data_IF_333206320847
#
_entry.id   IF_333206320847
#
_cell.length_a   1.000
_cell.length_b   1.000
_cell.length_c   1.000
_cell.angle_alpha   90.00
_cell.angle_beta   90.00
_cell.angle_gamma   90.00
#
_symmetry.space_group_name_H-M   'P 1'
#
loop_
_entity.id
_entity.type
_entity.pdbx_description
1 polymer ?
#
# COMPACT_ATOMS: atom_id res chain seq x y z
N UNK A 1 5.34 -32.96 -32.95
CA UNK A 1 3.62 -33.33 -33.52
C UNK A 1 2.80 -32.83 -32.50
N UNK A 2 1.50 -32.62 -32.91
CA UNK A 2 0.39 -32.12 -32.18
C UNK A 2 0.22 -30.29 -32.61
N UNK A 3 -0.24 -29.94 -33.80
CA UNK A 3 -0.97 -29.02 -33.65
C UNK A 3 -2.40 -28.69 -33.25
N UNK A 4 -2.68 -27.33 -32.79
CA UNK A 4 -4.39 -27.27 -32.54
C UNK A 4 -4.84 -26.09 -32.84
N UNK A 5 -5.30 -26.23 -34.35
CA UNK A 5 -6.36 -25.33 -34.87
C UNK A 5 -7.50 -25.11 -33.62
N UNK A 6 -7.86 -23.79 -33.89
CA UNK A 6 -9.05 -23.12 -33.87
C UNK A 6 -9.39 -22.02 -34.55
N UNK A 7 -9.66 -22.32 -36.20
CA UNK A 7 -10.28 -21.23 -36.56
C UNK A 7 -11.75 -21.07 -36.38
N UNK A 8 -12.04 -19.46 -35.64
CA UNK A 8 -13.48 -18.87 -35.89
C UNK A 8 -13.91 -18.00 -36.92
N UNK A 9 -14.65 -18.42 -37.89
CA UNK A 9 -15.39 -17.86 -38.65
C UNK A 9 -16.45 -17.34 -38.30
N UNK A 10 -16.80 -15.98 -38.80
CA UNK A 10 -18.03 -15.51 -38.84
C UNK A 10 -18.38 -14.38 -39.57
N UNK A 11 -19.77 -15.27 -40.29
CA UNK A 11 -19.88 -14.88 -41.81
C UNK A 11 -20.68 -13.94 -41.39
N UNK A 12 -20.39 -13.01 -43.10
CA UNK A 12 -21.06 -12.87 -43.96
C UNK A 12 -22.72 -12.27 -43.63
N UNK A 13 -22.71 -11.04 -44.17
CA UNK A 13 -23.90 -10.18 -43.84
C UNK A 13 -23.84 -9.52 -45.92
N UNK A 14 -25.11 -10.09 -46.06
CA UNK A 14 -25.59 -10.58 -47.76
C UNK A 14 -26.13 -9.09 -48.14
N UNK A 15 -25.58 -8.35 -49.19
CA UNK A 15 -26.19 -7.43 -49.55
C UNK A 15 -27.74 -8.32 -50.90
N UNK A 16 -28.78 -7.56 -50.85
CA UNK A 16 -30.18 -7.47 -51.42
C UNK A 16 -30.50 -6.60 -51.70
N UNK A 17 -29.94 -5.92 -53.27
CA UNK A 17 -30.97 -5.56 -53.79
C UNK A 17 -31.61 -6.16 -54.72
N UNK A 18 -33.25 -5.90 -54.70
CA UNK A 18 -33.72 -6.00 -55.33
C UNK A 18 -35.25 -5.18 -55.65
N UNK A 19 -34.89 -3.93 -56.70
CA UNK A 19 -35.70 -4.09 -57.64
C UNK A 19 -37.64 -4.29 -57.34
N UNK A 20 -38.05 -3.27 -57.86
CA UNK A 20 -39.05 -2.69 -58.23
C UNK A 20 -40.28 -1.84 -58.44
N UNK A 21 -40.16 -1.64 -59.53
CA UNK A 21 -40.48 -0.27 -60.38
C UNK A 21 -42.42 -0.91 -60.73
N UNK A 22 -43.21 -0.09 -60.20
CA UNK A 22 -44.52 0.35 -60.74
C UNK A 22 -45.69 1.02 -59.93
N UNK A 23 -45.81 2.17 -59.63
CA UNK A 23 -46.33 2.96 -61.10
C UNK A 23 -48.18 2.72 -60.30
N UNK A 24 -48.35 3.42 -59.12
CA UNK A 24 -49.96 3.84 -59.42
C UNK A 24 -50.04 5.13 -58.47
N UNK A 25 -50.63 6.15 -59.70
CA UNK A 25 -50.79 7.41 -59.16
C UNK A 25 -52.31 7.60 -58.65
N UNK A 26 -52.15 8.08 -57.36
CA UNK A 26 -53.66 8.91 -56.80
C UNK A 26 -53.11 9.43 -56.07
N UNK A 27 -53.72 10.85 -56.55
CA UNK A 27 -53.79 12.15 -55.63
C UNK A 27 -54.32 11.61 -53.93
N UNK A 28 -53.87 12.87 -53.10
CA UNK A 28 -54.58 12.78 -51.69
C UNK A 28 -53.58 14.07 -51.38
N UNK A 29 -54.20 15.17 -51.49
CA UNK A 29 -53.67 16.45 -50.79
C UNK A 29 -52.79 16.40 -49.88
N UNK A 30 -51.93 17.28 -50.44
CA UNK A 30 -50.58 17.99 -50.20
C UNK A 30 -51.35 19.27 -48.55
N UNK A 31 -51.24 18.36 -47.83
CA UNK A 31 -51.73 19.05 -46.52
C UNK A 31 -50.37 19.47 -46.00
N UNK A 32 -49.70 20.99 -46.72
CA UNK A 32 -48.98 21.14 -45.84
C UNK A 32 -49.36 21.36 -44.61
N UNK A 33 -49.30 21.21 -43.76
CA UNK A 33 -49.48 21.19 -42.52
C UNK A 33 -48.73 21.99 -41.51
N UNK A 34 -48.99 23.67 -41.93
CA UNK A 34 -48.00 24.01 -40.70
C UNK A 34 -48.06 23.78 -39.70
N UNK A 35 -46.62 22.98 -39.70
CA UNK A 35 -46.19 22.84 -38.27
C UNK A 35 -45.27 23.90 -37.98
N UNK A 36 -46.92 24.53 -37.31
CA UNK A 36 -46.57 25.61 -35.92
C UNK A 36 -45.67 24.85 -34.91
N UNK A 37 -44.47 25.68 -35.32
CA UNK A 37 -43.43 24.95 -34.36
C UNK A 37 -43.99 25.85 -32.82
N UNK A 38 -44.84 25.11 -32.14
CA UNK A 38 -44.90 25.53 -30.98
C UNK A 38 -43.60 26.04 -29.84
N UNK A 39 -43.62 26.70 -29.90
CA UNK A 39 -42.48 27.37 -28.56
C UNK A 39 -42.27 26.63 -27.78
N UNK A 40 -41.57 26.40 -27.07
CA UNK A 40 -41.68 25.41 -25.49
C UNK A 40 -42.62 27.03 -24.42
N UNK A 41 -43.16 26.27 -23.72
CA UNK A 41 -44.07 26.81 -22.81
C UNK A 41 -42.90 27.30 -21.43
N UNK A 42 -42.72 28.72 -21.16
CA UNK A 42 -42.02 29.15 -20.02
C UNK A 42 -42.44 28.39 -18.82
N UNK A 43 -43.26 27.68 -18.69
CA UNK A 43 -43.30 26.96 -17.46
C UNK A 43 -42.89 24.91 -18.18
N UNK A 44 -42.94 24.55 -19.27
CA UNK A 44 -41.98 23.77 -19.79
C UNK A 44 -40.69 24.09 -19.72
N UNK A 45 -40.03 24.98 -19.99
CA UNK A 45 -38.70 24.87 -19.55
C UNK A 45 -38.55 25.33 -18.46
N UNK A 46 -39.11 26.10 -17.26
CA UNK A 46 -38.68 26.10 -15.90
C UNK A 46 -38.89 24.78 -15.36
N UNK A 47 -39.78 24.15 -15.85
CA UNK A 47 -39.86 22.30 -15.40
C UNK A 47 -38.52 21.36 -16.27
N UNK A 48 -38.09 21.61 -17.16
CA UNK A 48 -37.24 20.67 -17.49
C UNK A 48 -35.91 21.72 -17.22
N UNK A 49 -36.05 22.60 -17.00
CA UNK A 49 -34.66 23.37 -16.01
C UNK A 49 -34.33 22.78 -14.64
N UNK A 50 -35.13 22.86 -13.95
CA UNK A 50 -35.77 22.11 -12.27
C UNK A 50 -35.66 21.13 -12.31
N UNK A 51 -35.26 20.13 -13.12
CA UNK A 51 -35.47 18.43 -13.44
C UNK A 51 -34.02 18.46 -13.75
N UNK A 52 -33.81 19.32 -14.82
CA UNK A 52 -32.06 19.03 -15.35
C UNK A 52 -30.89 19.63 -13.74
N UNK A 53 -31.74 20.45 -13.38
CA UNK A 53 -31.33 20.87 -12.62
C UNK A 53 -30.79 20.11 -10.74
N UNK A 54 -31.57 19.28 -10.78
CA UNK A 54 -31.98 18.37 -9.82
C UNK A 54 -31.24 17.27 -10.31
N UNK A 55 -31.14 16.94 -11.18
CA UNK A 55 -30.15 15.62 -11.88
C UNK A 55 -28.88 15.75 -11.27
N UNK A 56 -28.49 17.47 -12.25
CA UNK A 56 -27.13 17.96 -12.52
C UNK A 56 -26.52 17.82 -10.75
N UNK A 57 -26.93 18.23 -9.77
CA UNK A 57 -26.76 17.82 -8.50
C UNK A 57 -26.61 16.67 -7.83
N UNK A 58 -27.65 16.41 -8.34
CA UNK A 58 -27.38 14.99 -7.32
C UNK A 58 -26.02 13.97 -8.30
N UNK A 59 -25.94 14.27 -9.38
CA UNK A 59 -24.61 12.99 -10.03
C UNK A 59 -23.69 14.34 -9.67
N UNK A 60 -23.41 15.56 -9.38
CA UNK A 60 -22.25 15.82 -8.50
C UNK A 60 -21.66 15.32 -7.29
N UNK A 61 -22.73 14.97 -6.29
CA UNK A 61 -22.25 14.89 -5.58
C UNK A 61 -22.10 13.37 -4.94
N UNK A 62 -22.90 12.55 -5.76
CA UNK A 62 -22.56 11.08 -6.52
C UNK A 62 -20.92 11.35 -7.52
N UNK A 63 -20.28 11.62 -8.01
CA UNK A 63 -19.16 11.95 -8.39
C UNK A 63 -17.96 12.74 -7.17
N UNK A 64 -18.39 13.07 -6.78
CA UNK A 64 -17.41 13.67 -5.78
C UNK A 64 -17.45 12.50 -4.46
N UNK A 65 -18.39 11.34 -4.15
CA UNK A 65 -18.19 10.30 -3.00
C UNK A 65 -17.75 8.97 -4.15
N UNK A 66 -17.42 9.40 -5.56
CA UNK A 66 -16.56 8.23 -6.11
C UNK A 66 -15.49 8.67 -6.16
N UNK A 67 -14.85 9.84 -6.21
CA UNK A 67 -13.14 10.35 -6.67
C UNK A 67 -12.48 10.29 -5.08
N UNK A 68 -13.47 10.31 -3.78
CA UNK A 68 -13.05 10.26 -2.48
C UNK A 68 -12.68 8.78 -2.12
N UNK A 69 -13.78 7.56 -2.75
CA UNK A 69 -13.44 6.35 -2.31
C UNK A 69 -12.78 5.85 -3.08
N UNK A 70 -12.30 5.85 -4.61
CA UNK A 70 -11.10 6.29 -5.73
C UNK A 70 -9.85 6.16 -4.78
N UNK A 71 -9.76 7.24 -4.26
CA UNK A 71 -8.27 8.00 -3.98
C UNK A 71 -8.51 7.24 -2.48
N UNK A 72 -9.10 6.69 -1.45
CA UNK A 72 -8.75 6.11 0.01
C UNK A 72 -8.53 4.66 -0.98
N UNK A 73 -9.00 3.57 -1.97
CA UNK A 73 -8.58 2.81 -2.12
C UNK A 73 -7.28 2.31 -3.32
N UNK A 74 -7.31 3.68 -3.88
CA UNK A 74 -5.46 3.67 -4.42
C UNK A 74 -4.36 4.18 -3.06
N UNK A 75 -4.81 4.85 -2.59
CA UNK A 75 -3.82 4.93 -1.39
C UNK A 75 -3.58 3.22 -0.75
N UNK A 76 -5.00 3.12 0.23
CA UNK A 76 -4.60 1.83 0.70
C UNK A 76 -3.77 0.62 0.23
N UNK A 77 -4.17 0.28 -1.46
CA UNK A 77 -3.06 -0.57 -2.70
C UNK A 77 -2.50 -0.17 -2.13
N UNK A 78 -1.48 1.05 -2.90
CA UNK A 78 -0.62 1.66 -2.96
C UNK A 78 0.45 1.03 -1.69
N UNK A 79 0.07 1.50 -0.43
CA UNK A 79 0.89 1.55 0.75
C UNK A 79 1.18 0.38 1.50
N UNK A 80 -0.03 -0.80 1.09
CA UNK A 80 0.28 -2.60 1.07
C UNK A 80 1.05 -3.16 -0.14
N UNK A 81 1.11 -2.35 -1.16
CA UNK A 81 2.35 -2.86 -2.20
C UNK A 81 3.77 -2.59 -1.53
N UNK A 82 3.68 -1.25 -0.91
CA UNK A 82 5.40 -0.57 -0.73
C UNK A 82 5.72 -0.71 0.47
N UNK A 83 4.68 -1.43 1.35
CA UNK A 83 4.63 -1.98 2.78
C UNK A 83 5.62 -3.52 2.67
N UNK A 84 4.96 -4.79 1.66
CA UNK A 84 5.35 -5.55 0.86
C UNK A 84 6.98 -5.27 0.35
N UNK A 85 6.84 -4.58 -0.33
CA UNK A 85 8.26 -4.06 -0.72
C UNK A 85 9.30 -3.88 0.24
N UNK A 86 9.30 -3.26 1.12
CA UNK A 86 10.32 -2.76 2.77
C UNK A 86 10.26 -3.63 3.44
N UNK A 87 9.42 -5.18 3.90
CA UNK A 87 9.61 -6.11 4.39
C UNK A 87 10.40 -7.12 3.34
N UNK A 88 10.00 -7.26 2.04
CA UNK A 88 11.00 -8.27 1.57
C UNK A 88 12.46 -7.84 1.52
N UNK A 89 12.81 -6.27 1.36
CA UNK A 89 13.82 -5.44 1.49
C UNK A 89 14.62 -5.86 3.08
N UNK A 90 13.72 -6.11 3.83
CA UNK A 90 14.24 -6.38 5.58
C UNK A 90 14.54 -7.94 5.70
N UNK A 91 14.14 -8.89 4.54
CA UNK A 91 14.23 -9.89 4.75
C UNK A 91 15.31 -10.32 4.02
N UNK A 92 15.49 -9.45 2.94
CA UNK A 92 16.93 -9.13 2.36
C UNK A 92 18.16 -9.36 2.83
N UNK A 93 18.03 -8.00 3.37
CA UNK A 93 19.24 -7.61 4.50
C UNK A 93 18.96 -8.63 6.07
N UNK A 94 18.38 -9.32 6.12
CA UNK A 94 18.25 -10.24 7.01
C UNK A 94 19.23 -11.59 6.66
N UNK A 95 19.00 -11.80 5.45
CA UNK A 95 19.51 -12.68 4.40
C UNK A 95 21.23 -12.98 4.24
N UNK A 96 21.28 -11.54 4.30
CA UNK A 96 22.62 -11.10 3.24
C UNK A 96 23.66 -10.86 5.00
N UNK A 97 23.05 -10.14 5.75
CA UNK A 97 23.65 -9.45 6.81
C UNK A 97 24.46 -10.31 7.59
N UNK A 98 25.40 -10.33 8.14
CA UNK A 98 26.27 -10.84 9.20
C UNK A 98 26.35 -9.89 10.44
N UNK A 99 26.89 -10.79 11.88
CA UNK A 99 26.37 -9.83 13.56
C UNK A 99 25.77 -9.18 13.30
N UNK A 100 24.39 -9.73 14.20
CA UNK A 100 23.09 -9.34 13.98
C UNK A 100 23.03 -9.03 15.73
N UNK A 101 22.32 -7.67 15.92
CA UNK A 101 22.23 -7.10 17.32
C UNK A 101 20.25 -6.50 16.99
N UNK A 102 20.00 -6.63 18.35
CA UNK A 102 20.55 -6.34 19.55
C UNK A 102 20.49 -7.98 20.15
N UNK A 103 21.66 -8.35 20.81
CA UNK A 103 21.94 -9.71 21.60
C UNK A 103 20.97 -9.25 22.68
N UNK A 104 20.65 -10.93 23.05
CA UNK A 104 20.47 -10.94 24.59
C UNK A 104 21.63 -11.35 25.57
N UNK A 105 21.40 -11.26 26.58
CA UNK A 105 22.42 -11.72 27.93
C UNK A 105 22.80 -12.73 27.84
N UNK A 106 21.82 -13.87 27.60
CA UNK A 106 22.07 -14.91 27.47
C UNK A 106 21.57 -15.71 26.16
N UNK A 107 22.00 -16.09 25.26
CA UNK A 107 21.16 -17.02 23.98
C UNK A 107 20.68 -18.26 24.39
N UNK A 108 21.41 -18.57 25.59
CA UNK A 108 20.57 -20.09 26.16
C UNK A 108 20.37 -19.89 27.06
N UNK A 109 19.14 -18.71 27.74
CA UNK A 109 18.09 -18.45 28.22
C UNK A 109 17.18 -18.77 27.42
N UNK A 110 16.26 -19.63 27.93
CA UNK A 110 14.82 -19.41 27.16
C UNK A 110 13.72 -18.15 27.56
N UNK A 111 13.95 -17.53 28.28
CA UNK A 111 13.27 -16.55 29.04
C UNK A 111 13.83 -15.27 28.26
N UNK A 112 15.09 -15.29 27.69
CA UNK A 112 15.35 -14.27 27.08
C UNK A 112 16.19 -14.51 25.42
N UNK A 113 15.64 -15.32 24.90
CA UNK A 113 15.57 -15.85 23.57
C UNK A 113 14.42 -16.70 23.52
N UNK A 114 13.89 -15.84 22.50
CA UNK A 114 14.05 -14.87 21.36
C UNK A 114 13.98 -13.27 21.71
N UNK A 115 14.69 -12.17 21.72
CA UNK A 115 14.33 -11.20 21.81
C UNK A 115 13.78 -10.33 21.39
N UNK A 116 12.77 -9.83 21.69
CA UNK A 116 11.91 -8.63 21.04
C UNK A 116 12.34 -7.02 21.16
N UNK A 117 12.26 -6.69 19.99
CA UNK A 117 13.06 -5.24 19.86
C UNK A 117 12.09 -4.39 19.06
N UNK A 118 12.65 -2.89 19.14
CA UNK A 118 11.76 -1.99 17.69
C UNK A 118 12.95 -1.59 16.88
N UNK A 119 13.83 -2.30 17.18
CA UNK A 119 14.79 -2.06 15.69
C UNK A 119 15.45 -3.61 15.69
N UNK A 120 16.29 -3.21 14.37
CA UNK A 120 17.72 -4.30 14.58
C UNK A 120 18.59 -3.56 13.54
N UNK A 121 19.73 -4.29 14.02
CA UNK A 121 20.92 -3.84 13.08
C UNK A 121 21.60 -4.99 13.02
N UNK A 122 22.54 -5.03 12.02
CA UNK A 122 23.46 -5.88 11.19
C UNK A 122 25.23 -5.61 10.85
N UNK A 123 26.34 -5.95 10.36
CA UNK A 123 27.10 -5.54 9.76
C UNK A 123 27.04 -5.20 8.38
N UNK A 124 26.93 -4.31 7.71
CA UNK A 124 26.61 -4.16 6.04
C UNK A 124 28.11 -4.12 5.53
N UNK A 125 29.29 -3.99 5.85
CA UNK A 125 30.08 -3.85 5.26
C UNK A 125 31.74 -4.32 6.01
N UNK A 126 32.70 -4.79 5.32
CA UNK A 126 34.02 -4.56 5.71
C UNK A 126 34.98 -4.18 4.97
N UNK A 127 36.33 -4.19 5.69
CA UNK A 127 37.30 -4.19 4.90
C UNK A 127 38.22 -5.34 4.83
N UNK A 128 39.59 -5.13 3.68
CA UNK A 128 40.06 -6.37 3.18
C UNK A 128 40.41 -7.30 4.36
N UNK A 129 40.33 -6.55 5.58
CA UNK A 129 41.33 -7.27 6.82
C UNK A 129 39.88 -8.19 8.06
N UNK A 130 38.59 -8.01 7.44
CA UNK A 130 37.40 -8.50 8.08
C UNK A 130 36.77 -7.55 9.21
N UNK A 131 37.40 -6.59 9.16
CA UNK A 131 37.11 -5.51 10.42
C UNK A 131 35.63 -5.12 9.76
N UNK A 132 34.74 -4.33 10.68
CA UNK A 132 33.72 -4.40 10.16
C UNK A 132 33.55 -2.37 10.38
N UNK A 133 32.90 -2.51 8.89
CA UNK A 133 33.42 -0.48 8.74
C UNK A 133 32.04 -0.06 8.65
N UNK A 134 30.72 -0.63 8.13
CA UNK A 134 29.58 0.05 8.27
C UNK A 134 28.67 -1.35 9.16
N UNK A 135 27.59 -0.21 9.65
CA UNK A 135 26.61 -1.43 9.93
C UNK A 135 25.11 -0.60 9.59
N UNK A 136 24.48 -1.29 9.21
CA UNK A 136 22.78 -0.58 9.07
C UNK A 136 22.18 -0.85 10.37
N UNK A 137 21.21 -0.11 10.72
CA UNK A 137 19.92 -0.16 11.51
C UNK A 137 18.82 0.25 10.90
N UNK A 138 17.82 -0.73 11.27
CA UNK A 138 16.78 -0.64 11.21
C UNK A 138 16.08 -0.25 12.23
N UNK A 139 14.94 0.76 12.37
CA UNK A 139 14.58 1.44 13.50
C UNK A 139 13.19 1.85 13.61
N UNK A 140 12.28 1.67 14.64
CA UNK A 140 11.14 2.52 13.93
C UNK A 140 11.01 4.01 15.15
N UNK A 141 10.39 4.93 14.78
CA UNK A 141 10.90 6.35 15.16
C UNK A 141 8.97 6.40 15.18
N UNK A 142 8.70 7.01 16.39
CA UNK A 142 7.18 7.51 16.80
C UNK A 142 7.29 9.00 16.00
N UNK A 143 6.03 9.91 15.70
CA UNK A 143 6.17 11.00 15.01
C UNK A 143 6.81 11.95 15.68
N UNK A 144 7.75 12.25 15.39
CA UNK A 144 8.47 13.52 15.67
C UNK A 144 9.68 13.65 16.62
N UNK A 145 10.28 12.29 16.81
CA UNK A 145 10.59 11.58 17.85
C UNK A 145 11.48 10.85 17.36
N UNK A 146 13.05 10.07 18.05
CA UNK A 146 13.92 9.84 17.74
C UNK A 146 13.71 7.74 18.04
N UNK A 147 14.53 7.30 17.56
CA UNK A 147 14.08 5.94 17.84
C UNK A 147 14.67 6.01 18.88
N UNK A 148 13.27 5.26 20.15
CA UNK A 148 13.78 4.45 21.38
C UNK A 148 14.67 3.27 21.67
N UNK A 149 15.21 2.19 20.35
CA UNK A 149 16.08 1.38 20.72
C UNK A 149 15.74 0.20 21.65
N UNK A 150 14.34 0.01 22.33
CA UNK A 150 13.44 -0.58 23.10
C UNK A 150 14.34 -2.05 22.94
N UNK A 151 14.53 -3.11 24.25
CA UNK A 151 14.46 -4.33 23.76
C UNK A 151 13.46 -5.16 25.39
N UNK A 152 12.96 -6.30 24.60
CA UNK A 152 11.61 -6.84 25.97
C UNK A 152 12.19 -8.36 25.27
N UNK A 153 12.00 -9.02 26.48
CA UNK A 153 12.11 -10.66 26.54
C UNK A 153 10.66 -11.16 26.18
N UNK A 154 10.66 -12.58 25.85
CA UNK A 154 9.27 -13.25 25.34
C UNK A 154 8.12 -12.87 26.99
N UNK A 155 7.47 -12.63 26.52
CA UNK A 155 6.24 -12.02 27.33
C UNK A 155 6.05 -11.05 27.86
N UNK A 156 6.90 -10.43 27.88
CA UNK A 156 7.35 -8.71 28.56
C UNK A 156 6.41 -7.84 27.46
N UNK A 157 5.92 -6.78 28.20
CA UNK A 157 5.31 -5.91 27.14
C UNK A 157 6.39 -4.87 27.19
N UNK A 158 6.79 -3.73 26.07
CA UNK A 158 7.47 -2.84 26.11
C UNK A 158 7.24 -1.61 26.93
N UNK A 159 7.56 -0.96 27.69
CA UNK A 159 6.91 0.12 28.25
C UNK A 159 6.64 1.18 27.56
N UNK A 160 5.58 1.57 28.02
CA UNK A 160 4.92 2.86 27.11
C UNK A 160 6.18 4.09 26.76
N UNK A 161 5.42 4.95 26.40
CA UNK A 161 6.42 5.76 25.89
C UNK A 161 6.04 6.68 26.53
N UNK A 162 7.03 7.85 26.84
CA UNK A 162 7.05 8.76 28.38
C UNK A 162 6.40 9.79 27.69
N UNK A 163 5.64 9.92 26.04
CA UNK A 163 5.31 10.64 25.64
C UNK A 163 4.01 10.14 25.10
N UNK A 164 3.07 11.39 24.55
CA UNK A 164 1.51 10.86 23.90
C UNK A 164 2.18 10.92 22.59
N UNK A 165 1.35 9.64 21.72
CA UNK A 165 1.57 8.89 20.45
C UNK A 165 0.64 9.72 19.83
N UNK A 166 0.69 10.46 19.16
CA UNK A 166 -0.17 11.70 18.13
C UNK A 166 -0.71 10.89 16.73
N UNK A 167 0.04 9.21 16.28
CA UNK A 167 -0.04 9.33 15.26
C UNK A 167 0.80 8.40 14.46
N UNK A 168 0.86 7.77 13.18
CA UNK A 168 1.63 6.22 12.95
C UNK A 168 2.76 7.20 12.68
N UNK A 169 4.34 6.55 13.02
CA UNK A 169 5.55 6.74 13.29
C UNK A 169 6.02 6.14 12.08
N UNK A 170 7.16 5.99 11.74
CA UNK A 170 7.83 5.66 10.56
C UNK A 170 9.16 4.49 10.60
N UNK A 171 9.53 3.74 9.77
CA UNK A 171 10.63 3.12 9.46
C UNK A 171 11.56 3.64 8.90
N UNK A 172 12.99 3.71 9.68
CA UNK A 172 14.36 4.21 8.85
C UNK A 172 14.75 2.96 9.09
N UNK A 173 15.82 3.69 7.95
CA UNK A 173 17.34 2.64 7.26
C UNK A 173 18.31 3.90 8.32
N UNK A 174 19.31 3.19 8.93
CA UNK A 174 20.38 4.38 9.03
C UNK A 174 21.58 3.47 8.95
N UNK A 175 22.13 3.98 8.24
CA UNK A 175 23.85 3.24 7.96
C UNK A 175 24.87 4.01 8.58
N UNK A 176 25.69 3.46 9.63
CA UNK A 176 26.58 3.51 10.70
C UNK A 176 28.02 3.89 10.06
N UNK A 177 28.69 4.15 9.54
CA UNK A 177 30.15 4.03 9.52
C UNK A 177 30.98 3.81 11.09
N UNK A 178 31.06 2.79 11.31
CA UNK A 178 31.81 2.41 12.48
C UNK A 178 33.31 2.95 13.07
N UNK A 179 33.97 2.98 12.02
CA UNK A 179 35.05 4.29 12.24
C UNK A 179 35.15 5.75 12.48
N UNK A 180 34.43 6.49 12.08
CA UNK A 180 33.62 7.91 12.13
C UNK A 180 32.09 8.19 13.34
N UNK A 181 31.54 7.10 13.21
CA UNK A 181 30.33 7.49 14.25
C UNK A 181 29.01 7.92 13.47
N UNK A 182 29.52 8.70 12.01
CA UNK A 182 29.12 9.35 11.25
C UNK A 182 27.30 8.36 10.90
N UNK A 183 26.31 8.81 11.00
CA UNK A 183 24.52 8.29 10.73
C UNK A 183 24.18 9.17 9.32
N UNK A 184 23.94 8.09 8.75
CA UNK A 184 23.29 8.14 7.15
C UNK A 184 21.50 7.58 7.64
N UNK A 185 20.51 8.71 7.34
CA UNK A 185 19.27 8.16 7.86
C UNK A 185 18.75 8.01 6.87
N UNK A 186 17.46 7.60 6.35
CA UNK A 186 16.81 7.68 4.97
C UNK A 186 15.33 6.52 6.09
N UNK A 187 14.38 7.42 5.13
CA UNK A 187 12.41 7.04 5.91
C UNK A 187 12.61 5.59 4.48
N UNK A 188 12.48 4.09 5.34
CA UNK A 188 12.03 3.58 4.81
C UNK A 188 10.80 2.73 4.33
N UNK A 189 9.86 3.40 5.19
CA UNK A 189 8.36 2.87 5.20
C UNK A 189 7.65 4.18 6.25
N UNK A 190 7.18 5.06 5.56
CA UNK A 190 6.49 5.95 6.33
C UNK A 190 4.81 5.37 7.03
N UNK A 191 3.99 5.56 8.22
CA UNK A 191 2.50 5.32 8.47
C UNK A 191 2.45 3.76 9.34
N UNK A 192 3.53 4.07 9.76
CA UNK A 192 3.95 2.19 10.41
C UNK A 192 2.98 2.74 12.50
N UNK A 193 2.30 2.43 12.78
CA UNK A 193 1.49 2.29 13.84
C UNK A 193 2.44 1.48 14.71
N UNK A 194 2.96 0.20 14.45
CA UNK A 194 3.83 -0.60 15.06
C UNK A 194 4.77 -1.43 14.21
N UNK A 195 5.76 -1.67 15.16
CA UNK A 195 7.00 -2.45 14.58
C UNK A 195 7.43 -3.61 15.69
N UNK A 196 7.58 -4.49 15.20
CA UNK A 196 8.11 -5.28 16.42
C UNK A 196 9.07 -6.29 15.75
N UNK A 197 10.54 -6.46 16.09
CA UNK A 197 11.39 -7.42 15.37
C UNK A 197 12.34 -8.22 16.63
N UNK A 198 11.53 -9.57 15.99
CA UNK A 198 11.75 -11.09 17.01
C UNK A 198 13.16 -11.66 16.41
N UNK A 199 14.33 -11.30 17.63
CA UNK A 199 15.40 -11.88 17.13
C UNK A 199 16.15 -13.64 17.93
N UNK A 200 15.89 -14.46 17.34
CA UNK A 200 16.19 -15.58 17.90
C UNK A 200 17.45 -16.05 17.56
N UNK A 201 18.10 -16.15 18.59
CA UNK A 201 20.11 -16.90 18.73
C UNK A 201 19.97 -18.07 18.63
N UNK A 202 21.50 -18.60 18.09
CA UNK A 202 21.69 -19.80 18.47
C UNK A 202 23.30 -19.99 19.61
N UNK A 203 23.78 -21.08 19.59
CA UNK A 203 25.15 -20.87 20.76
C UNK A 203 26.21 -19.65 20.19
N UNK A 204 26.27 -18.75 20.15
CA UNK A 204 27.28 -17.57 19.63
C UNK A 204 26.81 -16.23 19.34
N UNK A 205 27.17 -15.39 19.07
CA UNK A 205 26.37 -14.24 18.11
C UNK A 205 26.10 -14.52 17.02
N UNK A 206 25.28 -15.81 16.73
CA UNK A 206 24.44 -16.16 15.54
C UNK A 206 22.99 -16.15 15.92
N UNK A 207 22.59 -14.76 14.91
CA UNK A 207 21.22 -15.13 14.55
C UNK A 207 20.64 -15.99 13.99
N UNK A 208 19.62 -17.12 14.07
CA UNK A 208 19.03 -18.25 13.74
C UNK A 208 17.38 -17.94 13.04
N UNK A 209 16.90 -16.89 13.65
CA UNK A 209 15.67 -16.46 13.07
C UNK A 209 15.48 -14.75 13.18
N UNK A 210 15.17 -14.14 11.99
CA UNK A 210 14.53 -13.12 12.72
C UNK A 210 13.17 -13.01 11.96
N UNK A 211 12.11 -12.80 13.17
CA UNK A 211 10.46 -12.41 12.58
C UNK A 211 10.41 -10.68 12.66
N UNK A 212 9.98 -10.01 11.61
CA UNK A 212 9.43 -8.96 11.23
C UNK A 212 7.93 -8.86 11.40
N UNK A 213 7.26 -8.18 12.44
CA UNK A 213 6.23 -7.46 12.83
C UNK A 213 5.62 -6.38 12.56
N UNK A 214 4.82 -5.87 11.61
CA UNK A 214 4.70 -4.37 11.29
C UNK A 214 3.25 -4.25 11.43
N UNK A 215 2.50 -3.12 11.86
CA UNK A 215 1.51 -2.92 11.15
C UNK A 215 1.57 -1.26 10.77
N UNK A 216 0.65 -1.81 9.68
CA UNK A 216 0.87 0.29 8.81
C UNK A 216 -0.69 0.43 8.79
N UNK A 217 -0.91 1.58 9.03
CA UNK A 217 -1.60 2.35 8.38
C UNK A 217 -1.45 3.59 7.12
N UNK A 218 -2.59 3.07 6.12
CA UNK A 218 -3.03 3.99 5.64
C UNK A 218 -2.69 5.47 5.63
N UNK A 219 -1.91 6.43 4.68
CA UNK A 219 -2.44 7.80 5.10
C UNK A 219 -4.08 8.22 4.74
N UNK A 220 -4.88 8.96 5.61
CA UNK A 220 -5.95 9.49 5.55
C UNK A 220 -5.81 10.67 5.39
N UNK A 221 -6.39 11.56 4.22
CA UNK A 221 -6.97 12.71 3.94
C UNK A 221 -7.73 13.21 5.30
N UNK A 222 -7.27 14.16 6.09
CA UNK A 222 -8.51 14.61 6.86
C UNK A 222 -9.70 15.11 6.08
N UNK A 223 -9.25 15.52 4.82
CA UNK A 223 -10.65 16.53 4.19
C UNK A 223 -11.80 15.59 3.53
N UNK A 224 -11.39 14.48 3.69
CA UNK A 224 -12.00 13.11 2.78
C UNK A 224 -12.90 13.01 3.89
N UNK A 225 -14.18 13.66 4.50
CA UNK A 225 -15.28 12.90 4.93
C UNK A 225 -16.26 12.16 4.19
N UNK A 226 -15.74 10.98 4.08
CA UNK A 226 -16.30 9.84 3.34
C UNK A 226 -18.08 9.91 4.05
N UNK A 227 -19.30 10.14 3.61
CA UNK A 227 -20.66 9.92 4.44
C UNK A 227 -20.40 8.30 4.43
N UNK A 228 -19.60 7.74 3.67
CA UNK A 228 -19.59 6.25 4.16
C UNK A 228 -18.58 5.93 4.85
N UNK A 229 -18.75 5.38 6.42
CA UNK A 229 -17.80 5.41 7.44
C UNK A 229 -16.49 3.83 7.32
N UNK A 230 -16.09 3.81 5.84
CA UNK A 230 -15.14 3.00 5.67
C UNK A 230 -13.88 3.77 6.22
N UNK A 231 -13.35 3.43 7.24
CA UNK A 231 -12.40 3.81 8.05
C UNK A 231 -11.05 2.65 7.06
N UNK A 232 -10.27 3.08 6.93
CA UNK A 232 -8.93 2.84 6.16
C UNK A 232 -8.24 1.30 6.90
N UNK A 233 -8.54 0.26 6.40
CA UNK A 233 -7.95 -1.16 7.00
C UNK A 233 -6.94 -0.78 7.20
N UNK A 234 -6.37 -0.79 8.38
CA UNK A 234 -4.81 -1.16 8.93
C UNK A 234 -4.64 -2.61 8.73
N UNK A 235 -3.13 -2.84 8.19
CA UNK A 235 -3.31 -4.05 7.77
C UNK A 235 -1.66 -4.45 8.83
N UNK A 236 -1.72 -5.51 9.23
CA UNK A 236 -0.30 -6.56 9.34
C UNK A 236 0.53 -7.17 8.84
N UNK A 237 1.58 -7.14 8.37
CA UNK A 237 2.50 -8.23 8.21
C UNK A 237 3.12 -8.25 9.05
N UNK A 238 3.20 -9.85 8.78
CA UNK A 238 4.51 -10.68 9.49
C UNK A 238 5.25 -11.63 8.60
N UNK A 239 6.46 -11.58 8.69
CA UNK A 239 7.62 -12.62 7.97
C UNK A 239 8.46 -12.59 8.44
N UNK A 240 9.46 -14.23 8.20
CA UNK A 240 10.49 -14.26 9.22
C UNK A 240 11.76 -15.00 7.97
N UNK A 241 12.64 -14.55 8.04
CA UNK A 241 13.70 -15.00 7.59
C UNK A 241 15.22 -15.88 8.12
N UNK A 242 15.57 -16.82 7.92
CA UNK A 242 17.10 -16.96 8.30
C UNK A 242 18.61 -16.72 7.36
N UNK A 243 19.70 -15.80 8.54
CA UNK A 243 20.50 -15.50 7.86
C UNK A 243 20.98 -16.53 6.83
N UNK A 244 21.88 -16.26 5.77
CA UNK A 244 22.12 -17.55 4.76
C UNK A 244 23.64 -17.30 5.24
N UNK A 245 24.63 -16.21 5.92
CA UNK A 245 26.00 -16.05 6.19
C UNK A 245 25.75 -16.52 7.37
N UNK A 246 26.19 -17.91 8.11
CA UNK A 246 26.74 -18.24 9.25
C UNK A 246 28.16 -17.89 9.11
N UNK A 247 28.93 -16.87 9.90
CA UNK A 247 29.91 -16.83 10.09
C UNK A 247 30.78 -18.80 9.98
N UNK A 248 31.62 -19.12 9.38
CA UNK A 248 32.23 -20.56 9.18
C UNK A 248 33.08 -20.61 10.47
#
# INVERSE_FOLDING_TARGET
>A
MSRFSTAGRVSMWNERECDNKEMTMRGGATGRGNKRSRGFSVIELLVALTISATLLTATMAALDAMFKGFQQTTDSASTHVVARIAVNRMLGMVRTGDEFGPIPVDVLDAAQNPLAADYFEYVSARDENGNATEATRIEFRFPGEEALLRTWTPGEEPEPPEFEVTGPGDLWIVLVDLASGEEEEYILLPGVRSAEFTLQYDIGPRLMRATIDLVVEPEVQDDIEVTTGAIPATFRLVASAMPRKSVE
#
